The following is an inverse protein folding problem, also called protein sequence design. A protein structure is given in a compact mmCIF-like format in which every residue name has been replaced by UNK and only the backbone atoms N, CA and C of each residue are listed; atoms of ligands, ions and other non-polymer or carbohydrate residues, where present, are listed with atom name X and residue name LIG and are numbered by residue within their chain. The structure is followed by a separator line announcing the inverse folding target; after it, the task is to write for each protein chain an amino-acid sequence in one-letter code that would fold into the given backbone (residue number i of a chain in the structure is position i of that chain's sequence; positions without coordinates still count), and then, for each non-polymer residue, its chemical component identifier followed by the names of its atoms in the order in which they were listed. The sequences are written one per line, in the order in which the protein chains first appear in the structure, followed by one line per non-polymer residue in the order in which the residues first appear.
data_IF_260858092970
#
_entry.id   IF_260858092970
#
_cell.length_a   1.000
_cell.length_b   1.000
_cell.length_c   1.000
_cell.angle_alpha   90.00
_cell.angle_beta   90.00
_cell.angle_gamma   90.00
#
_symmetry.space_group_name_H-M   'P 1'
#
loop_
_entity.id
_entity.type
_entity.pdbx_description
1 polymer ?
#
# COMPACT_ATOMS: atom_id res chain seq x y z
N UNK A 1 -11.91 -13.07 3.90
CA UNK A 1 -11.53 -11.55 4.05
C UNK A 1 -11.02 -11.00 2.23
N UNK A 2 -12.29 -10.81 1.43
CA UNK A 2 -12.22 -10.54 0.13
C UNK A 2 -12.85 -9.03 0.21
N UNK A 3 -13.93 -8.98 0.92
CA UNK A 3 -14.92 -7.46 0.51
C UNK A 3 -14.09 -6.43 1.03
N UNK A 4 -13.33 -6.59 2.06
CA UNK A 4 -12.28 -5.38 2.78
C UNK A 4 -11.76 -4.65 1.34
N UNK A 5 -10.69 -5.31 0.80
CA UNK A 5 -10.28 -4.87 -0.02
C UNK A 5 -11.22 -3.72 -1.32
N UNK A 6 -11.66 -4.69 -1.99
CA UNK A 6 -13.14 -4.29 -2.85
C UNK A 6 -13.67 -2.73 -2.36
N UNK A 7 -14.39 -3.19 -0.97
CA UNK A 7 -14.84 -1.46 -0.43
C UNK A 7 -14.22 -0.72 -0.28
N UNK A 8 -12.94 -1.14 0.19
CA UNK A 8 -12.00 0.31 -0.15
C UNK A 8 -11.82 0.94 -1.42
N UNK A 9 -11.92 1.08 -2.15
CA UNK A 9 -12.41 1.96 -4.27
C UNK A 9 -13.76 2.22 -4.11
N UNK A 10 -14.52 1.75 -3.57
CA UNK A 10 -15.78 2.33 -3.51
C UNK A 10 -16.06 3.63 -2.46
N UNK A 11 -15.45 3.44 -1.19
CA UNK A 11 -15.34 4.74 -0.34
C UNK A 11 -14.75 5.73 -1.03
N UNK A 12 -15.72 7.09 -1.10
CA UNK A 12 -15.60 7.93 -2.01
C UNK A 12 -14.97 9.09 -1.31
N UNK A 13 -14.60 9.09 -0.02
CA UNK A 13 -13.68 9.61 1.04
C UNK A 13 -12.42 9.20 1.02
N UNK A 14 -11.11 9.96 0.81
CA UNK A 14 -9.87 9.65 0.76
C UNK A 14 -9.48 9.48 2.65
N UNK A 15 -10.45 9.80 3.25
CA UNK A 15 -9.59 9.86 4.73
C UNK A 15 -10.75 8.34 5.17
N UNK A 16 -11.50 8.30 5.01
CA UNK A 16 -12.32 6.29 5.05
C UNK A 16 -11.24 5.49 4.56
N UNK A 17 -10.68 6.13 3.39
CA UNK A 17 -9.65 4.90 2.89
C UNK A 17 -8.97 4.60 3.35
N UNK A 18 -7.98 5.93 4.05
CA UNK A 18 -7.24 5.50 4.62
C UNK A 18 -7.16 5.21 6.32
N UNK A 19 -8.23 5.58 6.50
CA UNK A 19 -8.81 4.15 8.10
C UNK A 19 -9.21 3.02 8.04
N UNK A 20 -9.87 2.69 6.72
CA UNK A 20 -9.81 1.13 6.09
C UNK A 20 -8.53 0.15 5.83
N UNK A 21 -7.57 1.27 5.17
CA UNK A 21 -5.99 1.18 4.86
C UNK A 21 -5.41 0.14 6.20
N UNK A 22 -5.86 1.17 7.38
CA UNK A 22 -4.53 1.05 8.71
C UNK A 22 -5.24 0.13 9.75
N UNK A 23 -6.70 -0.38 9.21
CA UNK A 23 -7.32 -1.25 10.12
C UNK A 23 -6.49 -2.44 9.03
N UNK A 24 -6.66 -2.85 8.36
CA UNK A 24 -6.09 -3.66 7.04
C UNK A 24 -4.43 -3.82 7.67
N UNK A 25 -3.62 -2.61 7.72
CA UNK A 25 -2.58 -2.71 8.02
C UNK A 25 -2.15 -3.45 9.49
N UNK A 26 -3.08 -3.65 10.36
CA UNK A 26 -2.81 -4.68 11.83
C UNK A 26 -3.13 -5.69 11.59
N UNK A 27 -3.29 -6.10 10.83
CA UNK A 27 -3.75 -7.57 9.89
C UNK A 27 -2.39 -7.96 9.41
N UNK A 28 -1.65 -9.01 10.06
CA UNK A 28 -0.27 -9.08 9.05
C UNK A 28 -0.68 -10.13 7.81
N UNK A 29 -0.37 -8.79 6.82
CA UNK A 29 -1.02 -9.58 5.68
C UNK A 29 0.22 -10.47 4.68
N UNK A 30 -0.14 -11.55 4.67
CA UNK A 30 1.08 -12.39 3.93
C UNK A 30 0.11 -13.52 2.51
N UNK A 31 -1.72 -12.84 2.61
CA UNK A 31 -2.18 -13.69 1.48
C UNK A 31 -1.68 -12.60 0.30
N UNK A 32 -0.50 -13.47 -0.89
CA UNK A 32 -0.30 -12.65 -1.82
C UNK A 32 -1.55 -11.92 -2.85
N UNK A 33 -2.59 -12.62 -2.91
CA UNK A 33 -3.80 -12.06 -3.76
C UNK A 33 -4.12 -10.61 -2.98
N UNK A 34 -4.46 -10.72 -2.15
CA UNK A 34 -3.97 -9.23 -1.44
C UNK A 34 -3.26 -8.28 -1.38
N UNK A 35 -2.03 -8.47 -1.45
CA UNK A 35 -0.62 -8.32 -1.60
C UNK A 35 -0.86 -7.23 -3.08
N UNK A 36 -1.23 -8.23 -4.33
CA UNK A 36 -1.04 -8.16 -5.72
C UNK A 36 -2.59 -6.58 -5.96
N UNK A 37 -3.39 -6.84 -5.12
CA UNK A 37 -4.66 -6.02 -5.02
C UNK A 37 -4.36 -4.74 -4.68
N UNK A 38 -3.64 -4.45 -3.51
CA UNK A 38 -3.08 -3.18 -2.70
C UNK A 38 -2.01 -2.56 -3.98
N UNK A 39 -0.99 -3.40 -4.69
CA UNK A 39 -0.30 -2.93 -5.29
C UNK A 39 -0.83 -2.32 -6.73
N UNK A 40 -1.54 -2.76 -7.63
CA UNK A 40 -3.01 -2.45 -8.26
C UNK A 40 -3.49 -1.09 -7.59
N UNK A 41 -4.23 -1.01 -6.63
CA UNK A 41 -4.31 0.13 -6.02
C UNK A 41 -3.85 1.10 -5.55
N UNK A 42 -2.21 1.29 -5.09
CA UNK A 42 -1.04 2.12 -5.39
C UNK A 42 -0.74 2.34 -6.49
N UNK A 43 -0.92 1.77 -7.88
CA UNK A 43 -0.59 2.20 -9.04
C UNK A 43 -1.60 3.49 -9.39
N UNK A 44 -2.87 2.66 -8.98
CA UNK A 44 -4.26 3.85 -9.75
C UNK A 44 -4.34 4.99 -8.80
N UNK A 45 -3.91 5.27 -7.58
CA UNK A 45 -3.93 5.57 -6.49
C UNK A 45 -3.75 7.20 -7.13
N UNK A 46 -4.94 8.10 -7.06
CA UNK A 46 -4.54 10.24 -7.20
C UNK A 46 -4.65 10.66 -6.06
N UNK A 47 -4.53 10.68 -4.96
CA UNK A 47 -3.85 10.61 -4.05
C UNK A 47 -2.61 10.00 -3.03
N UNK A 48 -1.49 11.33 -2.57
CA UNK A 48 -0.51 10.95 -1.90
C UNK A 48 -0.74 10.34 -0.90
N UNK A 49 -2.18 10.59 0.17
CA UNK A 49 -2.52 10.54 1.41
C UNK A 49 -3.05 8.43 1.19
N UNK A 50 -3.55 8.44 0.16
CA UNK A 50 -3.85 6.86 -0.55
C UNK A 50 -2.53 6.03 -0.38
N UNK A 51 -1.39 6.33 -1.45
CA UNK A 51 -0.19 5.90 -1.82
C UNK A 51 0.34 5.55 -0.19
N UNK A 52 0.95 6.89 0.79
CA UNK A 52 1.32 6.73 1.78
C UNK A 52 0.71 5.55 2.98
N UNK A 53 -0.66 5.67 2.98
CA UNK A 53 -1.20 4.73 3.99
C UNK A 53 -1.23 3.07 3.42
N UNK A 54 -1.05 3.04 1.87
CA UNK A 54 -0.96 1.17 1.17
C UNK A 54 0.63 1.45 1.62
N UNK A 55 1.44 2.08 1.86
CA UNK A 55 2.86 1.87 1.64
C UNK A 55 2.92 1.27 3.25
N UNK A 56 2.24 2.30 4.17
CA UNK A 56 2.40 1.86 5.64
C UNK A 56 2.13 0.28 5.74
N UNK A 57 0.84 -0.02 5.51
CA UNK A 57 0.25 -1.85 5.03
C UNK A 57 1.39 -2.49 5.03
N UNK A 58 1.90 -2.40 3.69
CA UNK A 58 3.78 -2.95 3.30
C UNK A 58 4.66 -2.73 4.47
N UNK A 59 4.77 -1.89 4.73
CA UNK A 59 6.13 -1.79 5.60
C UNK A 59 5.19 -2.85 7.23
N UNK A 60 4.00 -3.28 7.77
CA UNK A 60 3.81 -4.13 8.47
C UNK A 60 3.81 -4.93 8.11
N UNK A 61 3.44 -5.33 6.60
CA UNK A 61 3.68 -7.10 6.49
C UNK A 61 4.37 -8.05 6.49
N UNK A 62 4.64 -8.88 6.51
CA UNK A 62 5.45 -9.99 6.14
C UNK A 62 6.45 -10.01 5.21
N UNK A 63 7.53 -9.02 5.53
CA UNK A 63 8.66 -9.39 4.26
C UNK A 63 9.11 -10.55 3.46
N UNK A 64 8.66 -11.18 4.03
CA UNK A 64 8.85 -12.63 2.92
C UNK A 64 7.80 -13.00 2.08
N UNK A 65 6.75 -12.37 2.75
CA UNK A 65 5.23 -12.53 1.97
C UNK A 65 5.17 -11.53 0.06
N UNK A 66 6.22 -10.91 1.00
CA UNK A 66 6.43 -9.36 -0.26
C UNK A 66 7.09 -9.76 -1.71
N UNK A 67 6.87 -9.69 -2.86
CA UNK A 67 7.53 -9.69 -4.27
C UNK A 67 8.31 -8.67 -4.54
N UNK A 68 9.36 -8.16 -3.33
CA UNK A 68 10.40 -7.24 -3.15
C UNK A 68 10.51 -6.71 -4.37
N UNK A 69 11.13 -7.49 -5.51
CA UNK A 69 11.84 -6.86 -6.84
C UNK A 69 10.54 -5.69 -7.45
N UNK A 70 9.24 -6.57 -7.62
CA UNK A 70 8.21 -5.91 -8.74
C UNK A 70 7.54 -5.36 -8.08
N UNK A 71 7.20 -5.27 -6.37
CA UNK A 71 6.62 -3.89 -5.69
C UNK A 71 7.43 -2.84 -5.44
N UNK A 72 9.46 -3.31 -5.33
CA UNK A 72 9.91 -1.59 -5.88
C UNK A 72 10.10 -1.00 -6.88
N UNK A 73 9.51 -1.93 -7.87
CA UNK A 73 9.63 -1.11 -9.44
C UNK A 73 8.37 -0.80 -9.53
N UNK A 74 7.18 -1.61 -9.39
CA UNK A 74 5.96 -0.68 -9.23
C UNK A 74 5.56 0.62 -8.47
N UNK A 75 5.97 0.52 -7.32
CA UNK A 75 6.20 1.54 -6.21
C UNK A 75 7.13 2.97 -6.86
N UNK A 76 8.50 2.92 -7.05
CA UNK A 76 8.88 3.75 -8.01
C UNK A 76 8.01 4.71 -9.16
N UNK A 77 7.73 4.00 -10.14
CA UNK A 77 7.17 3.86 -11.37
C UNK A 77 5.84 4.91 -11.06
N UNK A 78 4.83 4.68 -9.77
CA UNK A 78 3.73 5.45 -10.29
C UNK A 78 3.39 6.04 -8.68
N UNK A 79 4.85 6.12 -8.14
CA UNK A 79 4.29 7.10 -6.68
C UNK A 79 4.06 8.69 -7.22
N UNK A 80 3.16 8.89 -6.22
CA UNK A 80 3.20 10.81 -6.61
C UNK A 80 4.19 11.45 -6.16
N UNK A 81 4.42 12.76 -6.57
CA UNK A 81 5.50 13.73 -5.87
C UNK A 81 4.59 14.32 -4.60
N UNK A 82 5.36 13.91 -4.17
CA UNK A 82 4.80 14.67 -2.82
C UNK A 82 5.83 15.97 -1.95
N UNK A 83 5.22 17.01 -1.56
CA UNK A 83 6.40 17.74 -0.44
C UNK A 83 5.95 17.38 0.76
N UNK A 84 7.34 16.61 1.10
CA UNK A 84 7.25 15.93 2.43
C UNK A 84 6.35 14.61 2.44
N UNK A 85 6.75 13.91 3.45
CA UNK A 85 6.45 12.32 3.99
C UNK A 85 7.26 10.95 3.23
N UNK A 86 8.09 10.53 4.44
CA UNK A 86 9.15 9.73 3.77
C UNK A 86 9.00 7.93 3.80
N UNK A 87 7.69 7.98 3.90
CA UNK A 87 6.96 6.57 4.16
C UNK A 87 7.39 5.63 2.83
N UNK A 88 7.16 6.16 1.94
CA UNK A 88 7.20 5.23 0.62
C UNK A 88 8.60 5.08 0.53
N UNK A 89 9.59 6.10 0.57
CA UNK A 89 11.33 5.69 0.31
C UNK A 89 11.67 4.71 2.28
N UNK A 90 10.83 4.86 2.91
CA UNK A 90 11.09 4.05 3.97
C UNK A 90 10.51 2.21 3.29
N UNK A 91 9.37 2.59 2.95
CA UNK A 91 8.92 1.06 2.55
C UNK A 91 9.87 0.84 1.05
N UNK A 92 10.51 1.78 0.41
CA UNK A 92 11.48 1.25 -0.85
C UNK A 92 12.89 0.92 0.31
N UNK A 93 13.31 1.59 0.92
CA UNK A 93 14.39 0.76 1.91
C UNK A 93 13.98 -0.89 2.49
N UNK A 94 12.93 -1.10 2.42
CA UNK A 94 12.63 -2.08 2.96
C UNK A 94 12.48 -3.18 2.22
N UNK A 95 12.05 -3.01 0.71
CA UNK A 95 12.46 -3.57 -0.55
C UNK A 95 13.62 -3.60 -0.98
N UNK A 96 14.24 -2.92 -0.52
CA UNK A 96 16.22 -3.30 -1.44
C UNK A 96 16.75 -4.44 -0.04
N UNK A 97 16.16 -4.21 1.34
CA UNK A 97 16.71 -5.25 2.31
C UNK A 97 16.48 -6.91 2.12
#
# INVERSE_FOLDING_TARGET
MRAVAVGIQRIGSPAAQVRALDTLGRLNITDREIIDQLAQTFAGAKSANVQRAIAEVFIRSDAKALPKAELAALVRRHRLVTKGDDLIDALLRKLQS
#
